data_IF_333258902791
#
_entry.id   IF_333258902791
#
_cell.length_a   1.000
_cell.length_b   1.000
_cell.length_c   1.000
_cell.angle_alpha   90.00
_cell.angle_beta   90.00
_cell.angle_gamma   90.00
#
_symmetry.space_group_name_H-M   'P 1'
#
loop_
_entity.id
_entity.type
_entity.pdbx_description
1 polymer ?
#
# COMPACT_ATOMS: atom_id res chain seq x y z
N UNK A 1 31.15 3.38 -7.89
CA UNK A 1 30.04 3.85 -8.64
C UNK A 1 28.76 3.05 -8.40
N UNK A 2 28.02 2.92 -7.24
CA UNK A 2 26.61 1.91 -7.31
C UNK A 2 25.86 2.28 -8.16
N UNK A 3 25.16 0.72 -8.50
CA UNK A 3 24.20 0.81 -9.58
C UNK A 3 22.82 2.26 -9.47
N UNK A 4 22.43 1.78 -7.93
CA UNK A 4 21.59 3.38 -8.02
C UNK A 4 22.48 4.72 -8.38
N UNK A 5 23.28 5.31 -7.85
CA UNK A 5 23.97 6.16 -8.35
C UNK A 5 23.95 6.58 -9.49
N UNK A 6 24.17 5.48 -10.37
CA UNK A 6 24.47 5.55 -12.07
C UNK A 6 23.15 6.62 -12.78
N UNK A 7 21.55 5.69 -11.89
CA UNK A 7 20.51 6.29 -12.54
C UNK A 7 20.60 8.00 -12.09
N UNK A 8 21.57 8.40 -11.56
CA UNK A 8 20.95 9.63 -11.25
C UNK A 8 21.89 10.64 -12.74
N UNK A 9 22.73 9.23 -13.78
CA UNK A 9 23.11 10.59 -14.89
C UNK A 9 22.41 9.97 -16.24
N UNK A 10 21.19 8.85 -15.86
CA UNK A 10 20.65 8.22 -17.08
C UNK A 10 19.62 8.50 -16.68
N UNK A 11 18.45 8.89 -18.18
CA UNK A 11 17.14 8.53 -18.29
C UNK A 11 16.79 6.76 -17.23
N UNK A 12 15.86 7.07 -16.69
CA UNK A 12 15.15 5.86 -16.20
C UNK A 12 13.83 5.84 -16.02
N UNK A 13 13.16 4.43 -15.58
CA UNK A 13 11.58 4.48 -15.55
C UNK A 13 11.11 3.94 -14.31
N UNK A 14 10.58 4.24 -13.48
CA UNK A 14 9.65 3.30 -11.97
C UNK A 14 8.63 2.80 -12.22
N UNK A 15 8.53 1.30 -12.28
CA UNK A 15 7.96 0.33 -12.18
C UNK A 15 6.97 -0.34 -10.98
N UNK A 16 5.45 0.06 -11.27
CA UNK A 16 4.84 -0.56 -10.41
C UNK A 16 4.39 -1.64 -10.22
N UNK A 17 4.35 -3.01 -9.65
CA UNK A 17 3.69 -4.01 -9.56
C UNK A 17 2.85 -3.91 -9.07
N UNK A 18 1.66 -5.23 -9.35
CA UNK A 18 0.49 -4.90 -9.08
C UNK A 18 0.49 -6.12 -7.81
N UNK A 19 -1.00 -6.60 -8.08
CA UNK A 19 -1.34 -8.26 -7.14
C UNK A 19 0.36 -9.10 -7.23
N UNK A 20 0.18 -9.84 -6.39
CA UNK A 20 1.18 -10.97 -6.17
C UNK A 20 2.16 -10.44 -5.54
N UNK A 21 2.76 -9.21 -5.43
CA UNK A 21 3.85 -8.56 -4.39
C UNK A 21 3.92 -9.16 -3.27
N UNK A 22 5.34 -9.51 -3.06
CA UNK A 22 5.77 -10.27 -1.46
C UNK A 22 5.29 -9.25 -0.63
N UNK A 23 4.04 -8.18 -0.37
CA UNK A 23 4.25 -6.94 0.40
C UNK A 23 4.15 -7.50 1.97
N UNK A 24 4.24 -8.57 2.08
CA UNK A 24 4.18 -9.00 3.74
C UNK A 24 5.99 -8.52 4.34
N UNK A 25 6.59 -9.73 3.65
CA UNK A 25 8.16 -9.53 3.77
C UNK A 25 9.04 -8.25 3.38
N UNK A 26 8.14 -7.04 2.31
CA UNK A 26 8.46 -5.87 2.49
C UNK A 26 8.31 -5.01 3.93
N UNK A 27 7.04 -5.08 4.21
CA UNK A 27 6.64 -4.21 5.44
C UNK A 27 7.12 -4.74 6.44
N UNK A 28 7.83 -5.64 6.61
CA UNK A 28 8.80 -6.39 7.82
C UNK A 28 10.08 -6.01 7.53
N UNK A 29 11.03 -5.41 6.23
CA UNK A 29 12.38 -5.07 6.10
C UNK A 29 11.89 -3.62 6.63
N UNK A 30 11.03 -2.69 6.06
CA UNK A 30 10.47 -1.40 6.35
C UNK A 30 9.99 -1.19 7.80
N UNK A 31 10.05 -2.29 8.45
CA UNK A 31 9.46 -2.06 10.18
C UNK A 31 10.69 -1.88 10.59
N UNK A 32 11.93 -2.79 10.74
CA UNK A 32 13.20 -2.94 11.28
C UNK A 32 14.03 -1.69 10.73
N UNK A 33 13.67 -1.08 10.01
CA UNK A 33 14.27 0.56 9.14
C UNK A 33 13.26 1.83 10.24
N UNK A 34 13.97 2.27 11.26
CA UNK A 34 13.15 3.41 11.83
C UNK A 34 12.99 4.55 10.97
N UNK A 35 13.92 5.18 10.42
CA UNK A 35 13.16 6.21 9.39
C UNK A 35 12.48 6.07 8.44
N UNK A 36 12.42 4.73 7.89
CA UNK A 36 11.42 4.72 6.65
C UNK A 36 10.42 4.03 7.64
N UNK A 37 10.31 3.66 8.68
CA UNK A 37 9.03 2.88 9.14
C UNK A 37 8.36 4.35 9.50
N UNK A 38 9.09 5.33 10.13
CA UNK A 38 8.28 6.84 10.41
C UNK A 38 7.37 7.50 9.60
N UNK A 39 8.14 7.44 8.14
CA UNK A 39 7.38 8.55 7.28
C UNK A 39 6.11 7.48 6.52
N UNK A 40 6.08 6.14 6.44
CA UNK A 40 5.26 5.01 5.71
C UNK A 40 4.36 5.36 7.39
N UNK A 41 4.57 5.47 8.44
CA UNK A 41 3.77 5.33 9.43
C UNK A 41 2.86 7.16 9.37
N UNK A 42 3.70 7.88 9.24
CA UNK A 42 2.69 9.16 8.87
C UNK A 42 1.91 9.02 8.13
N UNK A 43 2.26 8.81 6.34
CA UNK A 43 1.37 8.31 5.84
C UNK A 43 -0.01 7.76 5.78
N UNK A 44 0.24 6.38 6.55
CA UNK A 44 -0.69 5.84 7.20
C UNK A 44 -1.77 6.41 8.01
N UNK A 45 -0.77 7.23 9.19
CA UNK A 45 -1.89 8.10 10.35
C UNK A 45 -2.76 9.05 9.21
N UNK A 46 -2.37 9.70 8.38
CA UNK A 46 -2.78 10.91 7.81
C UNK A 46 -4.05 10.31 6.70
N UNK A 47 -3.89 8.96 6.65
CA UNK A 47 -5.06 8.19 5.75
C UNK A 47 -5.83 8.46 6.49
N UNK A 48 -5.87 8.10 8.09
CA UNK A 48 -6.93 8.10 8.83
C UNK A 48 -8.19 8.85 9.22
N UNK A 49 -6.91 10.14 9.01
CA UNK A 49 -7.94 11.63 9.04
C UNK A 49 -8.75 11.14 8.09
N UNK A 50 -8.15 11.37 6.69
CA UNK A 50 -8.68 11.06 5.38
C UNK A 50 -9.97 10.23 5.57
N UNK A 51 -10.01 9.25 5.64
CA UNK A 51 -10.91 8.01 6.12
C UNK A 51 -12.23 8.39 7.04
N UNK A 52 -11.95 9.37 8.03
CA UNK A 52 -12.90 9.59 9.13
C UNK A 52 -14.31 10.22 8.58
N UNK A 53 -14.44 11.20 8.10
CA UNK A 53 -15.27 11.25 7.70
C UNK A 53 -16.31 10.70 7.06
N UNK A 54 -15.95 9.41 6.13
CA UNK A 54 -16.77 8.41 5.28
C UNK A 54 -16.73 7.38 5.90
N UNK A 55 -16.27 7.44 7.23
CA UNK A 55 -16.38 5.87 7.94
C UNK A 55 -17.68 5.36 8.21
N UNK A 56 -18.27 6.27 8.84
CA UNK A 56 -19.53 6.03 9.07
C UNK A 56 -20.88 5.82 8.01
N UNK A 57 -20.71 6.30 7.06
CA UNK A 57 -21.29 6.10 5.66
C UNK A 57 -20.81 4.97 4.91
N UNK A 58 -19.49 4.62 4.91
CA UNK A 58 -19.40 2.95 4.38
C UNK A 58 -19.59 1.56 5.41
N UNK A 59 -19.54 2.27 6.77
CA UNK A 59 -20.11 1.03 7.80
C UNK A 59 -21.90 0.61 7.01
N UNK A 60 -22.71 2.06 6.83
CA UNK A 60 -24.28 1.91 6.63
C UNK A 60 -24.29 0.71 5.03
N UNK A 61 -22.93 0.80 4.59
CA UNK A 61 -23.06 0.15 3.11
C UNK A 61 -22.29 -1.16 3.01
N UNK A 62 -22.18 -2.02 4.13
CA UNK A 62 -21.31 -2.85 4.65
C UNK A 62 -19.92 -2.78 4.15
N UNK A 63 -19.25 -1.91 4.13
CA UNK A 63 -17.56 -1.46 3.62
C UNK A 63 -17.22 -1.41 5.32
N UNK A 64 -16.51 -2.15 5.16
CA UNK A 64 -15.73 -1.90 6.27
C UNK A 64 -13.75 -1.97 6.01
N UNK A 65 -13.82 -1.17 6.49
CA UNK A 65 -12.29 -0.24 6.17
C UNK A 65 -11.46 -0.54 7.49
N UNK A 66 -10.38 -2.29 7.10
CA UNK A 66 -9.83 -2.47 8.27
C UNK A 66 -8.71 -1.53 8.41
N UNK A 67 -8.32 -1.65 10.21
CA UNK A 67 -7.18 -0.24 10.93
C UNK A 67 -6.05 -1.35 10.07
N UNK A 68 -4.89 -0.47 10.05
CA UNK A 68 -3.78 -0.86 8.70
C UNK A 68 -2.57 0.07 9.96
N UNK A 69 -1.77 -0.83 9.96
CA UNK A 69 -0.79 -0.65 10.51
C UNK A 69 0.87 -1.18 10.18
N UNK A 70 1.59 -1.10 10.47
CA UNK A 70 3.20 -1.55 9.95
C UNK A 70 3.17 -2.06 11.41
N UNK A 71 3.46 -3.46 11.03
CA UNK A 71 4.43 -4.63 11.88
C UNK A 71 5.22 -4.19 12.77
N UNK A 72 5.60 -4.72 14.09
CA UNK A 72 6.07 -3.51 15.06
C UNK A 72 7.72 -4.62 14.68
N UNK A 73 8.64 -4.03 14.91
CA UNK A 73 9.97 -4.74 14.72
C UNK A 73 10.52 -5.86 15.49
N UNK A 74 10.12 -5.76 16.98
CA UNK A 74 10.15 -6.82 17.50
C UNK A 74 9.47 -7.71 18.10
N UNK A 75 7.96 -7.65 17.25
CA UNK A 75 6.56 -8.21 17.73
C UNK A 75 5.96 -9.40 16.78
N UNK A 76 5.66 -10.10 17.61
CA UNK A 76 4.46 -11.22 16.47
C UNK A 76 3.63 -10.24 15.36
N UNK A 77 3.73 -9.92 14.57
CA UNK A 77 2.47 -9.66 13.11
C UNK A 77 1.39 -9.57 13.64
N UNK A 78 0.68 -8.61 14.57
CA UNK A 78 -0.33 -8.77 15.12
C UNK A 78 -1.40 -8.53 14.28
N UNK A 79 -1.00 -7.82 12.73
CA UNK A 79 -1.91 -7.31 11.66
C UNK A 79 -1.85 -8.36 10.68
N UNK A 80 -0.68 -8.45 10.16
CA UNK A 80 -0.51 -9.35 8.96
C UNK A 80 -0.40 -10.62 8.82
N UNK A 81 -0.51 -11.31 9.69
CA UNK A 81 -0.43 -13.02 10.18
C UNK A 81 -2.06 -13.37 9.94
N UNK A 82 -2.22 -13.78 8.47
CA UNK A 82 -3.31 -14.68 8.43
C UNK A 82 -4.49 -14.46 8.03
N UNK A 83 -5.14 -13.10 7.36
CA UNK A 83 -6.32 -12.92 7.33
C UNK A 83 -6.06 -13.23 5.88
N UNK A 84 -6.09 -15.02 5.67
CA UNK A 84 -6.26 -15.80 4.55
C UNK A 84 -7.55 -15.75 4.33
N UNK A 85 -8.03 -15.39 3.02
CA UNK A 85 -9.76 -15.89 3.19
C UNK A 85 -10.09 -14.55 2.26
N UNK A 86 -11.61 -14.28 2.32
CA UNK A 86 -11.99 -12.97 2.17
C UNK A 86 -11.93 -11.55 2.42
N UNK A 87 -10.86 -11.46 3.58
CA UNK A 87 -10.59 -10.04 3.58
C UNK A 87 -9.27 -9.41 3.15
N UNK A 88 -8.50 -10.81 2.89
CA UNK A 88 -6.89 -10.68 2.50
C UNK A 88 -7.04 -9.38 1.25
N UNK A 89 -7.69 -9.03 0.43
CA UNK A 89 -7.42 -7.56 -0.28
C UNK A 89 -7.87 -6.49 0.56
N UNK A 90 -8.56 -6.24 1.82
CA UNK A 90 -8.47 -5.19 2.45
C UNK A 90 -7.41 -5.33 3.33
N UNK A 91 -5.94 -5.73 3.35
CA UNK A 91 -5.01 -5.80 3.98
C UNK A 91 -4.02 -5.47 2.85
N UNK A 92 -4.10 -6.51 1.39
CA UNK A 92 -2.95 -6.33 0.33
C UNK A 92 -3.11 -5.66 -0.56
N UNK A 93 -4.29 -4.37 -1.06
CA UNK A 93 -4.28 -3.52 -1.27
C UNK A 93 -3.46 -2.24 -0.64
N UNK A 94 -3.53 -1.81 0.56
CA UNK A 94 -2.88 -1.33 0.86
C UNK A 94 -1.08 -1.27 1.64
N UNK A 95 -1.02 -2.52 1.83
CA UNK A 95 0.12 -3.25 2.00
C UNK A 95 1.00 -3.08 0.94
N UNK A 96 0.64 -3.16 -0.79
CA UNK A 96 1.57 -3.25 -1.47
C UNK A 96 1.70 -1.70 -1.58
N UNK A 97 0.71 -1.01 -1.05
CA UNK A 97 1.18 0.27 -1.70
C UNK A 97 2.07 0.99 -0.54
N UNK A 98 2.22 0.28 1.10
CA UNK A 98 2.88 0.78 1.99
C UNK A 98 4.29 0.50 1.26
N UNK A 99 4.71 -0.94 0.82
CA UNK A 99 5.92 -1.62 0.18
C UNK A 99 6.53 -0.75 -0.60
N UNK A 100 5.86 -0.39 -1.51
CA UNK A 100 6.32 -0.05 -2.77
C UNK A 100 6.81 1.79 -2.33
N UNK A 101 5.99 2.45 -1.74
CA UNK A 101 6.54 4.03 -0.76
C UNK A 101 7.58 3.46 0.27
N UNK A 102 7.69 2.75 0.68
CA UNK A 102 9.25 2.07 1.21
C UNK A 102 10.19 1.95 0.66
N UNK A 103 10.31 1.05 -0.29
CA UNK A 103 11.19 1.12 -1.46
C UNK A 103 11.34 1.67 -2.39
N UNK A 104 10.67 3.06 -2.46
CA UNK A 104 11.03 4.29 -3.25
C UNK A 104 11.63 5.24 -2.05
N UNK A 105 11.39 4.87 -0.87
CA UNK A 105 12.11 5.97 0.31
C UNK A 105 13.62 5.17 0.09
N UNK A 106 13.44 3.86 -0.08
CA UNK A 106 14.85 3.27 0.68
C UNK A 106 15.88 3.28 -0.57
N UNK A 107 15.16 3.78 -2.14
CA UNK A 107 16.16 3.62 -2.94
C UNK A 107 16.47 5.43 -2.70
N UNK A 108 15.77 6.54 -2.84
CA UNK A 108 16.22 8.08 -2.60
C UNK A 108 17.55 7.70 -1.84
N UNK A 109 17.33 7.00 -0.42
CA UNK A 109 18.60 6.42 0.82
C UNK A 109 19.45 5.77 0.33
N UNK A 110 19.22 5.10 -0.66
CA UNK A 110 20.40 4.58 -1.12
C UNK A 110 21.34 5.11 -2.19
N UNK A 111 20.70 6.58 -2.51
CA UNK A 111 21.55 7.58 -2.97
C UNK A 111 20.94 7.67 -4.45
N UNK A 112 19.86 7.39 -4.47
CA UNK A 112 18.73 7.90 -6.19
C UNK A 112 18.10 9.49 -5.61
N UNK A 113 19.04 10.48 -6.42
CA UNK A 113 18.55 11.74 -6.74
C UNK A 113 17.02 11.80 -7.71
N UNK A 114 16.32 11.45 -7.00
CA UNK A 114 15.04 11.43 -7.67
C UNK A 114 14.29 12.77 -7.75
N UNK A 115 14.67 13.76 -6.92
CA UNK A 115 14.14 14.78 -6.79
C UNK A 115 15.05 15.72 -7.71
N UNK A 116 16.11 14.97 -8.25
CA UNK A 116 17.14 15.36 -8.90
C UNK A 116 17.35 15.74 -10.56
N UNK A 117 17.02 14.16 -10.57
CA UNK A 117 16.87 13.72 -11.60
C UNK A 117 15.20 12.67 -11.94
N UNK A 118 14.49 13.60 -11.96
CA UNK A 118 13.07 12.85 -12.12
C UNK A 118 13.61 11.28 -12.77
N UNK A 119 12.19 10.68 -12.74
CA UNK A 119 11.93 9.14 -13.65
C UNK A 119 11.55 10.30 -15.06
N UNK A 120 11.78 9.52 -16.32
CA UNK A 120 11.12 9.90 -17.54
C UNK A 120 9.85 9.31 -17.74
N UNK A 121 9.59 7.86 -17.25
CA UNK A 121 8.13 7.64 -17.55
C UNK A 121 8.44 6.98 -16.15
N UNK A 122 6.50 6.70 -15.67
CA UNK A 122 6.24 5.78 -14.42
C UNK A 122 4.89 4.69 -15.11
N UNK A 123 5.34 3.57 -14.78
CA UNK A 123 4.30 2.86 -14.96
C UNK A 123 3.57 1.59 -14.03
N UNK A 124 2.44 1.47 -14.13
CA UNK A 124 1.85 0.75 -12.88
C UNK A 124 0.86 -0.38 -13.76
N UNK A 125 0.97 -1.42 -13.32
CA UNK A 125 0.26 -2.28 -13.30
C UNK A 125 -0.93 -3.18 -12.66
N UNK A 126 -2.40 -2.74 -12.85
CA UNK A 126 -3.45 -2.83 -11.77
C UNK A 126 -3.03 -2.05 -11.01
N UNK A 127 -3.15 -2.67 -9.33
CA UNK A 127 -2.90 -1.52 -8.23
C UNK A 127 -1.71 -0.74 -7.99
N UNK A 128 -0.45 -1.70 -9.21
CA UNK A 128 0.61 -0.60 -9.60
C UNK A 128 0.08 0.95 -9.86
N UNK A 129 -0.78 0.93 -10.11
CA UNK A 129 -1.15 2.66 -10.70
C UNK A 129 -1.37 3.05 -9.46
N UNK A 130 -1.84 3.10 -8.31
CA UNK A 130 -1.82 3.54 -6.52
C UNK A 130 0.13 3.37 -6.21
N UNK A 131 0.67 3.07 -6.79
CA UNK A 131 2.24 3.18 -6.93
C UNK A 131 2.79 3.81 -7.46
N UNK A 132 2.16 4.22 -8.71
CA UNK A 132 3.00 5.49 -9.72
C UNK A 132 2.03 6.65 -8.71
N UNK A 133 0.81 6.74 -8.05
CA UNK A 133 0.32 8.13 -7.59
C UNK A 133 0.62 8.77 -6.26
N UNK A 134 1.36 7.53 -5.35
CA UNK A 134 1.85 7.36 -4.27
C UNK A 134 3.59 8.11 -4.08
N UNK A 135 3.93 7.37 -5.40
CA UNK A 135 5.51 7.68 -5.85
C UNK A 135 5.28 9.35 -6.34
N UNK A 136 4.38 10.06 -7.04
CA UNK A 136 4.52 11.26 -7.48
C UNK A 136 4.00 12.39 -6.32
N UNK A 137 3.07 11.64 -5.24
CA UNK A 137 3.15 12.34 -4.22
C UNK A 137 4.26 12.74 -3.25
N UNK A 138 5.01 11.75 -3.39
CA UNK A 138 6.92 11.77 -2.67
C UNK A 138 7.06 12.49 -2.90
N UNK A 139 7.40 12.62 -4.03
CA UNK A 139 8.58 13.13 -5.12
C UNK A 139 8.11 15.10 -4.69
N UNK A 140 6.94 15.05 -5.02
CA UNK A 140 6.16 16.35 -5.35
C UNK A 140 6.40 16.78 -3.50
N UNK A 141 6.26 15.97 -2.68
CA UNK A 141 6.77 16.37 -1.10
C UNK A 141 5.29 16.66 -1.06
N UNK A 142 3.92 16.22 -1.39
CA UNK A 142 3.02 16.22 -1.62
C UNK A 142 1.87 15.20 -0.33
N UNK A 143 2.58 15.08 1.34
CA UNK A 143 1.67 14.65 2.13
C UNK A 143 0.13 14.60 1.99
N UNK A 144 -0.52 15.18 1.21
CA UNK A 144 -2.05 15.47 1.47
C UNK A 144 -2.49 14.50 0.79
N UNK A 145 -1.76 14.70 -0.56
CA UNK A 145 -2.24 13.50 -1.74
C UNK A 145 -1.86 12.47 -1.51
N UNK A 146 -0.60 11.62 -0.39
CA UNK A 146 0.24 10.90 -0.29
C UNK A 146 -0.93 9.85 0.47
N UNK A 147 -1.49 10.52 1.65
CA UNK A 147 -2.78 10.19 2.36
C UNK A 147 -3.78 9.95 1.65
N UNK A 148 -4.70 10.65 1.06
CA UNK A 148 -5.37 10.62 0.12
C UNK A 148 -5.27 9.33 -1.01
N UNK A 149 -4.34 9.05 -2.12
CA UNK A 149 -3.77 7.64 -2.17
C UNK A 149 -3.86 6.54 -1.77
N UNK A 150 -2.98 6.94 -0.28
CA UNK A 150 -3.08 5.34 0.70
C UNK A 150 -4.66 5.27 1.06
N UNK A 151 -5.25 6.55 1.66
CA UNK A 151 -6.91 6.11 2.11
C UNK A 151 -7.76 5.33 0.67
N UNK A 152 -7.19 5.82 -0.42
CA UNK A 152 -7.89 5.45 -1.50
C UNK A 152 -7.69 3.52 -1.67
N UNK A 153 -6.06 3.53 -1.44
CA UNK A 153 -6.34 2.04 -1.80
C UNK A 153 -6.65 0.99 -0.46
N UNK A 154 -7.28 1.72 1.22
CA UNK A 154 -7.56 1.29 1.73
C UNK A 154 -9.04 0.91 1.58
N UNK A 155 -10.19 1.78 0.75
CA UNK A 155 -11.23 2.21 0.28
C UNK A 155 -11.29 0.90 -0.77
N UNK A 156 -10.16 0.28 -1.55
CA UNK A 156 -10.17 -0.17 -2.84
C UNK A 156 -10.40 -1.73 -1.76
N UNK A 157 -9.55 -1.95 -1.49
CA UNK A 157 -8.93 -3.27 -0.36
C UNK A 157 -10.33 -3.66 0.29
N UNK A 158 -10.78 -2.49 0.85
CA UNK A 158 -12.33 -2.95 1.64
C UNK A 158 -13.30 -3.39 1.10
N UNK A 159 -13.44 -2.52 -0.08
CA UNK A 159 -14.63 -2.78 -1.13
C UNK A 159 -14.11 -4.02 -1.90
N UNK A 160 -13.14 -4.37 -2.36
CA UNK A 160 -12.87 -5.90 -3.33
C UNK A 160 -12.98 -6.93 -1.72
N UNK A 161 -12.89 -6.96 -0.67
CA UNK A 161 -12.87 -7.50 0.25
C UNK A 161 -14.91 -8.09 0.27
N UNK A 162 -14.98 -6.89 0.40
CA UNK A 162 -16.53 -6.77 0.92
C UNK A 162 -17.44 -7.79 -0.55
N UNK A 163 -16.55 -7.89 -1.67
CA UNK A 163 -17.08 -8.44 -2.92
C UNK A 163 -17.27 -10.02 -2.68
N UNK A 164 -15.42 -10.40 -2.41
CA UNK A 164 -15.36 -11.76 -2.26
C UNK A 164 -16.67 -12.52 -1.11
N UNK A 165 -16.38 -11.68 -0.04
CA UNK A 165 -17.14 -12.04 1.01
C UNK A 165 -18.70 -12.64 0.03
N UNK A 166 -19.41 -11.88 -0.37
CA UNK A 166 -20.48 -12.28 -0.73
C UNK A 166 -20.86 -12.69 -1.99
N UNK A 167 -19.29 -12.85 -2.60
CA UNK A 167 -19.67 -14.52 -3.86
C UNK A 167 -19.33 -15.30 -3.26
N UNK A 168 -18.95 -15.62 -2.06
CA UNK A 168 -18.42 -16.65 -0.89
C UNK A 168 -19.64 -17.40 -0.46
N UNK A 169 -20.43 -16.09 0.23
CA UNK A 169 -21.76 -16.35 0.99
C UNK A 169 -22.26 -17.68 0.49
N UNK A 170 -22.62 -18.60 0.89
CA UNK A 170 -23.52 -19.97 0.41
C UNK A 170 -25.09 -18.96 0.35
N UNK A 171 -25.33 -19.48 -0.98
CA UNK A 171 -26.81 -19.36 -1.39
C UNK A 171 -27.79 -20.03 -0.93
N UNK A 172 -28.38 -18.99 0.44
CA UNK A 172 -29.37 -20.08 0.99
C UNK A 172 -30.37 -20.89 -0.03
N UNK A 173 -29.85 -22.08 0.00
CA UNK A 173 -30.55 -23.17 -0.70
C UNK A 173 -29.31 -23.92 -1.48
N UNK A 174 -28.31 -23.75 -1.50
CA UNK A 174 -27.53 -24.69 -2.15
C UNK A 174 -26.16 -25.63 -1.07
N UNK A 175 -26.91 -26.59 -1.56
CA UNK A 175 -26.70 -28.43 -1.27
C UNK A 175 -24.99 -27.80 -1.41
N UNK A 176 -24.31 -28.13 -0.56
CA UNK A 176 -22.92 -27.72 -0.45
C UNK A 176 -22.36 -28.96 -1.25
N UNK A 177 -21.85 -28.44 -2.39
CA UNK A 177 -20.73 -29.20 -3.19
C UNK A 177 -19.20 -29.52 -3.12
N UNK A 178 -19.48 -30.42 -1.93
CA UNK A 178 -18.16 -31.28 -1.59
C UNK A 178 -17.46 -31.46 -2.97
#
# INVERSE_FOLDING_TARGET
MSFVSSLNETPYALTFAGQATPWRAALDEIAHDPEIAAIVAGVIEASDKVLSPVRRSLATQSVSVLPFTLPAPDGEVAVTREVAGPDEAALSVPGIVAAQLGALIDLTRAGLNIMGNQPTAFEGHSQGVLGVEIARAWIAGDEARAASVFALARLIGAAAARVTRRARAPHAGDATYM
#
